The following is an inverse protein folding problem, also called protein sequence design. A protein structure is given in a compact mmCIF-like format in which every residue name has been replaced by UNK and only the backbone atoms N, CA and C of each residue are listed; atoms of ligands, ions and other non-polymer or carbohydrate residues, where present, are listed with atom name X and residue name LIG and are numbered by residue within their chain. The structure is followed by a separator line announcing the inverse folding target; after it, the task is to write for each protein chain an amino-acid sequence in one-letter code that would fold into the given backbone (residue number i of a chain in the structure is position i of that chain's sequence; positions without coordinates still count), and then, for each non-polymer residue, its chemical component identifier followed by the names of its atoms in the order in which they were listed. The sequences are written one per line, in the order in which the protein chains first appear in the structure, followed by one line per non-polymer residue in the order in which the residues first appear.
data_IF_749262523307
#
_entry.id   IF_749262523307
#
_cell.length_a   1.000
_cell.length_b   1.000
_cell.length_c   1.000
_cell.angle_alpha   90.00
_cell.angle_beta   90.00
_cell.angle_gamma   90.00
#
_symmetry.space_group_name_H-M   'P 1'
#
loop_
_entity.id
_entity.type
_entity.pdbx_description
1 polymer ?
#
# COMPACT_ATOMS: atom_id res chain seq x y z
N UNK A 1 -8.34 6.36 13.92
CA UNK A 1 -7.45 5.57 13.21
C UNK A 1 -7.64 6.09 11.55
N UNK A 2 -6.21 6.17 11.32
CA UNK A 2 -5.83 6.77 9.64
C UNK A 2 -5.28 5.46 8.64
N UNK A 3 -6.35 5.37 7.75
CA UNK A 3 -5.53 4.26 6.65
C UNK A 3 -4.83 5.20 5.80
N UNK A 4 -4.10 4.84 4.73
CA UNK A 4 -3.29 5.54 3.87
C UNK A 4 -3.21 4.82 2.67
N UNK A 5 -3.85 5.24 1.64
CA UNK A 5 -4.21 4.64 0.38
C UNK A 5 -2.67 5.13 -0.31
N UNK A 6 -2.21 4.85 -1.09
CA UNK A 6 -0.90 4.62 -1.92
C UNK A 6 -1.92 4.67 -3.09
N UNK A 7 -1.87 5.62 -4.03
CA UNK A 7 -2.21 5.63 -5.28
C UNK A 7 -1.38 5.47 -6.36
N UNK A 8 -1.08 4.36 -7.15
CA UNK A 8 -0.26 4.40 -8.30
C UNK A 8 -0.79 4.49 -9.58
N UNK A 9 -1.52 5.79 -9.38
CA UNK A 9 -1.97 6.36 -10.65
C UNK A 9 -3.18 5.33 -11.47
N UNK A 10 -3.73 5.09 -10.68
CA UNK A 10 -5.13 4.51 -11.36
C UNK A 10 -6.51 4.46 -11.03
N UNK A 11 -7.46 4.21 -12.09
CA UNK A 11 -8.72 4.54 -11.72
C UNK A 11 -9.43 3.72 -10.66
N UNK A 12 -9.25 3.10 -10.43
CA UNK A 12 -9.49 2.22 -9.47
C UNK A 12 -9.49 2.66 -7.95
N UNK A 13 -8.14 3.16 -7.78
CA UNK A 13 -8.02 4.26 -7.08
C UNK A 13 -9.19 4.87 -5.96
N UNK A 14 -9.76 5.36 -6.92
CA UNK A 14 -11.11 6.24 -6.52
C UNK A 14 -12.13 5.03 -6.14
N UNK A 15 -12.12 4.23 -6.47
CA UNK A 15 -13.08 3.30 -6.04
C UNK A 15 -12.79 2.49 -5.08
N UNK A 16 -11.77 2.26 -4.72
CA UNK A 16 -11.00 1.51 -3.43
C UNK A 16 -11.17 3.09 -2.23
N UNK A 17 -11.17 4.37 -2.40
CA UNK A 17 -11.22 5.11 -1.70
C UNK A 17 -12.78 5.41 -1.23
N UNK A 18 -13.84 5.27 -2.07
CA UNK A 18 -15.12 5.15 -1.47
C UNK A 18 -15.87 4.19 -0.81
N UNK A 19 -15.27 2.95 -1.40
CA UNK A 19 -15.56 1.25 -0.41
C UNK A 19 -14.73 1.78 0.98
N UNK A 20 -13.28 1.90 0.84
CA UNK A 20 -12.99 2.03 2.27
C UNK A 20 -13.75 2.95 3.12
N UNK A 21 -13.93 4.03 2.58
CA UNK A 21 -14.39 5.03 3.43
C UNK A 21 -15.52 4.90 3.71
N UNK A 22 -16.54 3.93 3.40
CA UNK A 22 -17.61 3.96 4.36
C UNK A 22 -17.64 2.88 5.15
N UNK A 23 -16.36 2.18 5.37
CA UNK A 23 -16.24 1.47 6.67
C UNK A 23 -14.97 2.29 7.66
N UNK A 24 -14.10 3.12 6.93
CA UNK A 24 -13.19 4.16 7.98
C UNK A 24 -13.39 5.08 7.06
N UNK A 25 -14.35 5.91 7.46
CA UNK A 25 -13.74 7.58 6.84
C UNK A 25 -12.85 8.65 7.22
N UNK A 26 -11.75 7.93 8.23
CA UNK A 26 -10.73 8.79 8.57
C UNK A 26 -9.40 8.01 7.59
N UNK A 27 -9.22 8.03 6.25
CA UNK A 27 -8.81 7.49 4.83
C UNK A 27 -8.09 8.76 4.08
N UNK A 28 -6.68 8.93 4.06
CA UNK A 28 -5.72 9.46 3.55
C UNK A 28 -5.46 9.28 2.20
N UNK A 29 -5.46 9.89 0.98
CA UNK A 29 -4.71 9.39 -0.34
C UNK A 29 -3.46 10.42 -0.69
N UNK A 30 -2.59 9.79 -1.18
CA UNK A 30 -1.18 9.89 -1.56
C UNK A 30 -0.88 9.37 -2.85
N UNK A 31 0.13 9.96 -3.84
CA UNK A 31 0.21 9.28 -4.91
C UNK A 31 1.52 8.84 -4.50
N UNK A 32 2.28 7.75 -5.24
CA UNK A 32 3.04 6.93 -5.18
C UNK A 32 4.68 7.88 -5.07
N UNK A 33 4.50 9.01 -5.85
CA UNK A 33 5.48 10.34 -5.57
C UNK A 33 5.39 11.17 -5.40
N UNK A 34 4.04 11.44 -4.30
CA UNK A 34 3.99 12.48 -3.64
C UNK A 34 4.69 12.95 -2.50
N UNK A 35 4.86 11.88 -1.90
CA UNK A 35 5.68 11.67 -0.38
C UNK A 35 6.76 11.04 -0.07
N UNK A 36 7.71 11.70 0.64
CA UNK A 36 8.66 10.22 0.71
C UNK A 36 8.52 8.85 1.79
N UNK A 37 9.22 8.16 2.03
CA UNK A 37 8.90 7.13 3.03
C UNK A 37 8.90 7.57 4.21
N UNK A 38 9.83 8.60 4.68
CA UNK A 38 9.82 9.47 6.12
C UNK A 38 8.81 10.18 6.18
N UNK A 39 8.24 10.85 5.36
CA UNK A 39 6.91 11.89 5.46
C UNK A 39 5.54 10.99 5.88
N UNK A 40 5.76 9.53 4.90
CA UNK A 40 4.29 8.50 5.45
C UNK A 40 4.84 7.97 6.81
N UNK A 41 5.89 7.76 7.36
CA UNK A 41 6.21 7.17 8.50
C UNK A 41 5.66 8.03 9.53
N UNK A 42 5.80 9.72 9.01
CA UNK A 42 5.69 10.89 10.08
C UNK A 42 4.19 10.79 10.38
N UNK A 43 2.95 10.37 9.61
CA UNK A 43 1.87 10.71 9.38
C UNK A 43 1.13 9.26 10.23
N UNK A 44 2.28 8.50 10.76
CA UNK A 44 1.30 7.49 11.86
C UNK A 44 0.51 6.50 11.28
N UNK A 45 0.58 6.08 9.84
CA UNK A 45 -0.94 5.12 9.42
C UNK A 45 -1.13 4.14 10.30
N UNK A 46 -2.50 3.81 10.60
CA UNK A 46 -2.41 1.86 11.06
C UNK A 46 -2.72 0.70 10.02
N UNK A 47 -3.05 1.47 9.14
CA UNK A 47 -2.86 0.69 8.03
C UNK A 47 -2.29 1.05 6.61
N UNK A 48 -1.78 0.39 5.60
CA UNK A 48 -1.33 0.91 4.52
C UNK A 48 -2.23 0.20 3.53
N UNK A 49 -2.64 0.77 2.10
CA UNK A 49 -2.96 -0.04 1.16
C UNK A 49 -2.25 0.55 0.04
N UNK A 50 -1.43 -0.64 -0.69
CA UNK A 50 -0.98 0.02 -1.91
C UNK A 50 -2.08 -0.34 -2.97
N UNK A 51 -2.27 0.53 -4.08
CA UNK A 51 -3.40 0.27 -5.27
C UNK A 51 -2.86 -0.61 -6.25
N UNK A 52 -3.43 -0.68 -6.92
CA UNK A 52 -3.21 -1.28 -8.32
C UNK A 52 -2.47 0.19 -9.01
N UNK A 53 -2.02 -0.55 -10.49
CA UNK A 53 -1.41 0.65 -10.90
C UNK A 53 -0.73 0.15 -12.45
N UNK A 54 -0.57 0.93 -13.25
CA UNK A 54 0.28 0.68 -14.30
C UNK A 54 1.84 0.16 -14.19
N UNK A 55 2.19 -0.51 -15.39
CA UNK A 55 3.39 -0.78 -15.06
C UNK A 55 4.39 -1.48 -14.33
N UNK A 56 5.97 -1.66 -13.90
CA UNK A 56 6.23 -2.58 -12.81
C UNK A 56 6.33 -2.04 -11.48
N UNK A 57 6.20 -3.01 -10.40
CA UNK A 57 6.37 -2.78 -8.91
C UNK A 57 7.56 -1.35 -8.93
N UNK A 58 9.30 -1.88 -9.15
CA UNK A 58 10.00 -0.79 -9.70
C UNK A 58 9.55 0.87 -9.88
N UNK A 59 8.79 0.53 -10.82
CA UNK A 59 8.34 2.15 -11.57
C UNK A 59 7.40 2.56 -10.31
N UNK A 60 7.11 2.26 -8.98
CA UNK A 60 5.79 2.48 -8.16
C UNK A 60 6.06 3.42 -7.44
N UNK A 61 6.99 4.24 -7.86
CA UNK A 61 7.56 5.39 -6.90
C UNK A 61 7.97 4.79 -5.49
N UNK A 62 7.38 5.07 -4.29
CA UNK A 62 7.84 4.18 -2.96
C UNK A 62 7.62 3.18 -2.53
N UNK A 63 6.71 2.69 -3.38
CA UNK A 63 5.72 1.42 -2.75
C UNK A 63 6.67 0.39 -2.51
N UNK A 64 7.45 0.06 -3.00
CA UNK A 64 8.80 -0.86 -2.36
C UNK A 64 8.94 -0.84 -1.38
N UNK A 65 9.86 0.33 -1.26
CA UNK A 65 10.47 1.27 -0.21
C UNK A 65 9.83 1.21 0.81
N UNK A 66 7.96 1.62 0.87
CA UNK A 66 7.47 1.80 2.33
C UNK A 66 7.12 -0.18 2.46
N UNK A 67 7.44 -0.72 1.73
CA UNK A 67 7.14 -2.38 2.32
C UNK A 67 8.11 -2.59 3.22
N UNK A 68 9.44 -2.28 2.70
CA UNK A 68 10.98 -2.78 2.82
C UNK A 68 10.64 -2.23 4.47
N UNK A 69 10.64 -0.63 4.36
CA UNK A 69 10.61 0.25 5.74
C UNK A 69 9.67 0.19 6.85
N UNK A 70 8.45 -0.37 6.11
CA UNK A 70 7.13 0.59 7.32
C UNK A 70 6.90 -0.83 7.71
N UNK A 71 7.05 -1.99 6.31
CA UNK A 71 6.18 -3.40 6.52
C UNK A 71 5.71 -3.96 8.19
N UNK A 72 7.54 -4.26 8.59
CA UNK A 72 7.13 -4.92 10.09
C UNK A 72 6.90 -3.60 11.20
N UNK A 73 6.30 -2.49 10.92
CA UNK A 73 5.58 -1.76 11.61
C UNK A 73 4.13 -1.67 11.69
N UNK A 74 4.10 -1.34 10.43
CA UNK A 74 2.38 -1.29 9.68
C UNK A 74 2.11 -2.46 8.92
N UNK A 75 0.91 -2.72 8.91
CA UNK A 75 0.11 -3.36 8.55
C UNK A 75 -0.04 -2.97 6.74
N UNK A 76 0.04 -3.93 5.69
CA UNK A 76 0.42 -3.52 4.29
C UNK A 76 -0.42 -4.14 3.63
N UNK A 77 -1.53 -3.44 2.66
CA UNK A 77 -2.57 -4.87 1.98
C UNK A 77 -2.05 -4.26 0.28
N UNK A 78 -1.78 -5.19 -0.26
CA UNK A 78 -0.96 -4.70 -1.55
C UNK A 78 -2.41 -5.50 -2.63
N UNK A 79 -2.83 -4.83 -3.88
CA UNK A 79 -3.81 -4.81 -4.53
C UNK A 79 -2.91 -5.06 -5.95
N UNK A 80 -3.08 -6.65 -6.61
CA UNK A 80 -2.29 -6.28 -7.86
C UNK A 80 -0.66 -5.73 -8.06
N UNK A 81 -0.17 -4.71 -8.79
CA UNK A 81 0.63 -4.03 -8.45
C UNK A 81 1.41 -3.70 -7.14
N UNK A 82 0.32 -3.71 -6.04
CA UNK A 82 0.71 -3.33 -4.54
C UNK A 82 1.10 -4.88 -4.41
N UNK A 83 0.64 -6.08 -4.91
CA UNK A 83 0.72 -7.31 -4.20
C UNK A 83 2.09 -7.70 -5.07
N UNK A 84 2.37 -6.98 -6.21
CA UNK A 84 4.13 -7.88 -6.97
C UNK A 84 4.70 -6.21 -6.11
N UNK A 85 4.62 -5.73 -5.57
CA UNK A 85 5.46 -4.65 -4.68
C UNK A 85 5.93 -5.57 -3.36
N UNK A 86 5.19 -5.88 -2.56
CA UNK A 86 5.27 -6.78 -1.88
C UNK A 86 6.07 -8.17 -1.88
N UNK A 87 5.39 -8.66 -3.31
CA UNK A 87 6.25 -10.02 -3.50
C UNK A 87 7.84 -9.53 -3.86
N UNK A 88 8.23 -8.83 -4.50
CA UNK A 88 9.51 -8.41 -4.62
C UNK A 88 10.27 -7.97 -3.27
N UNK A 89 10.02 -7.09 -2.55
CA UNK A 89 10.23 -6.53 -1.16
C UNK A 89 10.44 -7.55 -0.83
N UNK A 90 9.60 -8.72 -0.04
CA UNK A 90 9.70 -9.63 0.62
C UNK A 90 10.41 -11.42 0.29
N UNK A 91 10.29 -11.49 -0.83
CA UNK A 91 9.93 -13.03 -1.63
C UNK A 91 8.52 -13.35 -0.97
N UNK A 92 9.66 -15.00 -0.24
CA UNK A 92 8.18 -15.60 0.10
C UNK A 92 8.13 -15.02 1.46
N UNK A 93 7.72 -14.31 2.16
CA UNK A 93 7.45 -13.59 3.40
C UNK A 93 6.18 -13.17 3.91
N UNK A 94 5.45 -13.43 2.63
CA UNK A 94 3.79 -12.88 2.25
C UNK A 94 2.85 -13.67 3.32
N UNK A 95 2.20 -13.12 4.27
CA UNK A 95 1.42 -14.03 5.08
C UNK A 95 0.23 -14.71 4.75
N UNK A 96 -0.01 -13.97 3.77
CA UNK A 96 -1.74 -14.21 2.56
C UNK A 96 -1.71 -13.31 1.60
N UNK A 97 -1.40 -14.31 0.16
CA UNK A 97 -1.75 -14.39 -0.75
C UNK A 97 -2.79 -14.84 -1.61
N UNK A 98 -3.95 -13.94 -2.47
CA UNK A 98 -5.08 -14.36 -2.74
C UNK A 98 -5.22 -13.75 -4.20
N UNK A 99 -5.81 -14.12 -5.43
CA UNK A 99 -5.81 -13.45 -6.44
C UNK A 99 -5.65 -11.93 -6.88
N UNK A 100 -3.95 -11.72 -6.43
CA UNK A 100 -3.22 -10.51 -6.91
C UNK A 100 -3.51 -9.49 -5.88
N UNK A 101 -3.75 -10.30 -4.23
CA UNK A 101 -4.17 -9.45 -3.03
C UNK A 101 -3.29 -10.05 -2.31
N UNK A 102 -2.37 -9.19 -1.96
CA UNK A 102 -1.15 -9.58 -0.49
C UNK A 102 -1.78 -8.91 0.55
N UNK A 103 -2.11 -9.62 1.93
CA UNK A 103 -1.40 -9.33 3.19
C UNK A 103 -0.07 -9.22 4.00
N UNK A 104 0.38 -8.30 4.22
CA UNK A 104 1.32 -8.08 4.94
C UNK A 104 1.17 -7.32 6.25
N UNK A 105 1.27 -8.43 7.65
CA UNK A 105 0.55 -8.48 8.59
C UNK A 105 2.07 -8.01 9.54
N UNK A 106 2.37 -6.73 10.99
CA UNK A 106 3.25 -6.65 11.35
C UNK A 106 3.28 -7.91 12.10
N UNK A 107 4.68 -8.74 12.62
CA UNK A 107 4.83 -9.69 13.86
C UNK A 107 5.02 -9.41 15.04
#
# INVERSE_FOLDING_TARGET
MMILLIDNYDSFSYNLYQLIGTIEPDIKVIRNDEMTVEEVKALNPQLIILSPGPGRPDQAGICEEVVKKLGSSIPILGVCLGHQAICEAYGGKIIHAFAGISILKTS
#
